data_IF_558479016148
#
_entry.id   IF_558479016148
#
_cell.length_a   1.000
_cell.length_b   1.000
_cell.length_c   1.000
_cell.angle_alpha   90.00
_cell.angle_beta   90.00
_cell.angle_gamma   90.00
#
_symmetry.space_group_name_H-M   'P 1'
#
loop_
_entity.id
_entity.type
_entity.pdbx_description
1 polymer ?
#
# COMPACT_ATOMS: atom_id res chain seq x y z
N UNK A 1 23.28 6.63 13.03
CA UNK A 1 23.49 7.52 12.26
C UNK A 1 24.61 8.50 13.20
N UNK A 2 25.22 8.85 12.69
CA UNK A 2 26.81 9.69 12.82
C UNK A 2 26.14 10.53 13.90
N UNK A 3 26.72 10.91 14.96
CA UNK A 3 26.19 11.59 15.80
C UNK A 3 26.82 13.14 15.62
N UNK A 4 25.23 14.10 16.10
CA UNK A 4 25.19 15.26 15.86
C UNK A 4 25.28 16.18 13.82
N UNK A 5 24.46 14.94 13.04
CA UNK A 5 24.24 14.90 12.12
C UNK A 5 23.24 16.20 12.09
N UNK A 6 22.55 16.74 12.67
CA UNK A 6 22.24 17.63 12.45
C UNK A 6 22.57 18.79 12.69
N UNK A 7 23.23 19.07 12.35
CA UNK A 7 24.46 20.23 12.33
C UNK A 7 24.74 20.31 10.51
N UNK A 8 24.11 19.69 9.76
CA UNK A 8 24.46 19.95 8.52
C UNK A 8 23.38 20.16 7.96
N UNK A 9 23.09 20.93 8.35
CA UNK A 9 21.56 22.12 8.00
C UNK A 9 21.31 22.42 6.55
N UNK A 10 22.63 22.43 5.61
CA UNK A 10 22.56 22.56 4.82
C UNK A 10 22.44 21.65 4.14
N UNK A 11 22.50 19.87 4.40
CA UNK A 11 22.49 18.75 3.47
C UNK A 11 21.56 18.71 3.06
N UNK A 12 20.83 18.64 1.47
CA UNK A 12 20.14 17.92 0.66
C UNK A 12 20.00 16.90 0.21
N UNK A 13 20.45 15.82 1.03
CA UNK A 13 20.09 14.91 0.49
C UNK A 13 20.52 14.02 1.94
N UNK A 14 19.23 13.12 2.01
CA UNK A 14 19.39 11.96 3.02
C UNK A 14 18.55 10.94 2.86
N UNK A 15 18.94 9.43 2.18
CA UNK A 15 17.88 8.50 2.39
C UNK A 15 17.79 8.05 3.49
N UNK A 16 18.46 7.76 4.76
CA UNK A 16 17.63 7.42 5.83
C UNK A 16 18.49 8.25 6.87
N UNK A 17 17.55 8.22 7.76
CA UNK A 17 17.85 9.18 9.39
C UNK A 17 17.37 7.68 10.53
N UNK A 18 18.61 7.40 10.70
CA UNK A 18 18.19 6.07 11.69
C UNK A 18 18.46 6.53 13.15
N UNK A 19 17.36 6.08 13.96
CA UNK A 19 16.95 7.16 15.46
C UNK A 19 17.99 5.48 16.37
N UNK A 20 18.44 6.09 17.17
CA UNK A 20 18.94 5.58 18.35
C UNK A 20 18.89 6.18 19.75
N UNK A 21 19.23 5.09 20.88
CA UNK A 21 18.98 5.42 22.32
C UNK A 21 20.42 6.42 22.82
N UNK A 22 21.09 6.57 21.72
CA UNK A 22 22.77 7.06 22.20
C UNK A 22 22.33 8.65 22.02
N UNK A 23 22.93 9.70 22.65
CA UNK A 23 22.73 10.84 22.72
C UNK A 23 23.37 11.51 21.16
N UNK A 24 22.71 12.38 20.56
CA UNK A 24 23.12 13.04 19.46
C UNK A 24 22.69 12.26 18.36
N UNK A 25 21.74 11.07 18.49
CA UNK A 25 21.09 9.90 17.86
C UNK A 25 19.64 10.01 17.32
N UNK A 26 18.93 11.07 18.28
CA UNK A 26 17.45 11.90 18.82
C UNK A 26 16.61 11.81 17.28
N UNK A 27 15.55 11.58 17.49
CA UNK A 27 14.56 12.42 15.76
C UNK A 27 14.66 13.88 15.64
N UNK A 28 14.64 14.50 16.91
CA UNK A 28 15.21 16.02 17.57
C UNK A 28 16.55 16.37 16.36
N UNK A 29 17.64 15.74 15.85
CA UNK A 29 18.71 16.03 14.82
C UNK A 29 18.16 16.28 13.85
N UNK A 30 17.08 15.88 13.53
CA UNK A 30 16.16 16.44 12.13
C UNK A 30 15.90 18.29 12.29
N UNK A 31 15.52 18.41 13.19
CA UNK A 31 15.02 19.97 13.77
C UNK A 31 14.99 20.85 12.31
N UNK A 32 16.47 21.19 12.22
CA UNK A 32 17.02 22.02 11.56
C UNK A 32 17.60 21.62 9.75
N UNK A 33 17.35 20.33 9.39
CA UNK A 33 17.85 20.08 8.41
C UNK A 33 17.07 20.22 7.27
N UNK A 34 16.19 21.84 7.13
CA UNK A 34 15.02 22.00 6.22
C UNK A 34 15.66 21.71 4.73
N UNK A 35 16.40 21.73 4.21
CA UNK A 35 17.15 21.75 2.80
C UNK A 35 16.89 20.26 2.27
N UNK A 36 16.88 19.42 3.02
CA UNK A 36 16.29 17.93 2.41
C UNK A 36 15.46 17.45 1.43
N UNK A 37 15.49 17.38 0.21
CA UNK A 37 14.76 16.98 -0.97
C UNK A 37 14.80 15.21 -1.18
N UNK A 38 13.64 15.15 -1.70
CA UNK A 38 12.90 13.94 -2.56
C UNK A 38 12.97 12.70 -1.49
N UNK A 39 13.54 11.59 -1.04
CA UNK A 39 12.66 10.71 -0.43
C UNK A 39 14.07 10.48 0.87
N UNK A 40 12.80 9.94 2.12
CA UNK A 40 13.81 10.56 3.32
C UNK A 40 12.98 9.06 4.15
N UNK A 41 13.72 8.06 4.23
CA UNK A 41 13.35 6.80 5.30
C UNK A 41 13.55 7.28 6.78
N UNK A 42 12.91 7.38 7.99
CA UNK A 42 13.09 7.67 9.56
C UNK A 42 12.57 6.68 9.86
N UNK A 43 13.72 5.89 10.49
CA UNK A 43 13.92 4.30 11.00
C UNK A 43 14.38 4.52 12.26
N UNK A 44 13.51 3.31 12.86
CA UNK A 44 14.14 3.22 14.45
C UNK A 44 13.23 4.04 15.15
N UNK A 45 12.15 4.39 14.79
CA UNK A 45 10.55 5.08 15.47
C UNK A 45 9.81 4.43 16.89
N UNK A 46 10.65 3.27 16.97
CA UNK A 46 10.46 2.73 18.40
C UNK A 46 11.03 3.21 19.83
N UNK A 47 12.28 3.84 19.13
CA UNK A 47 12.95 4.91 20.35
C UNK A 47 12.58 6.18 21.09
N UNK A 48 11.87 6.71 19.62
CA UNK A 48 11.15 8.07 20.02
C UNK A 48 10.27 7.69 21.43
N UNK A 49 10.23 8.70 21.97
CA UNK A 49 9.86 8.56 23.41
C UNK A 49 8.06 8.55 23.80
N UNK A 50 7.80 9.72 22.86
CA UNK A 50 6.10 9.60 22.48
C UNK A 50 5.74 11.03 21.17
N UNK A 51 5.08 11.86 21.28
CA UNK A 51 4.56 12.75 20.23
C UNK A 51 5.34 13.58 20.28
N UNK A 52 5.63 14.48 21.85
CA UNK A 52 6.23 15.42 21.72
C UNK A 52 7.72 15.18 21.57
N UNK A 53 8.79 14.32 21.42
CA UNK A 53 9.71 14.03 20.84
C UNK A 53 9.78 13.95 19.29
N UNK A 54 8.74 13.49 18.95
CA UNK A 54 8.45 12.74 17.43
C UNK A 54 8.14 14.52 16.77
N UNK A 55 7.45 15.38 17.50
CA UNK A 55 7.60 16.68 16.67
C UNK A 55 8.76 17.45 16.53
N UNK A 56 9.64 17.31 17.47
CA UNK A 56 10.96 17.64 17.21
C UNK A 56 11.76 17.82 15.90
N UNK A 57 10.97 16.77 15.13
CA UNK A 57 11.68 16.83 13.65
C UNK A 57 11.23 17.64 12.51
N UNK A 58 10.15 18.32 12.93
CA UNK A 58 9.76 19.15 12.15
C UNK A 58 9.62 19.31 10.87
N UNK A 59 8.96 18.02 10.80
CA UNK A 59 8.85 17.82 9.04
C UNK A 59 8.05 18.43 8.17
N UNK A 60 7.16 18.84 9.20
CA UNK A 60 6.55 20.09 8.28
C UNK A 60 7.35 21.38 7.25
N UNK A 61 8.45 22.34 7.91
CA UNK A 61 9.46 22.49 7.09
C UNK A 61 10.35 22.40 6.60
N UNK A 62 10.30 21.04 5.80
CA UNK A 62 10.92 19.55 4.94
C UNK A 62 10.46 19.97 3.70
N UNK A 63 9.97 21.06 3.54
CA UNK A 63 9.13 21.59 2.19
C UNK A 63 9.39 20.47 0.96
N UNK A 64 10.58 20.69 0.13
CA UNK A 64 11.58 19.80 -0.54
C UNK A 64 11.36 17.95 -0.50
N UNK A 65 10.62 17.66 0.52
CA UNK A 65 10.59 15.96 0.62
C UNK A 65 9.22 16.29 -0.13
N UNK A 66 9.19 14.82 -0.60
CA UNK A 66 7.99 14.46 -1.37
C UNK A 66 7.92 12.63 -1.19
N UNK A 67 9.00 12.06 -0.44
CA UNK A 67 8.63 10.81 -0.34
C UNK A 67 9.37 10.76 0.91
N UNK A 68 8.11 10.18 1.63
CA UNK A 68 9.04 9.41 3.49
C UNK A 68 8.15 7.98 3.64
N UNK A 69 9.03 7.16 4.22
CA UNK A 69 9.14 6.18 5.09
C UNK A 69 9.29 6.13 6.09
N UNK A 70 8.20 5.76 7.37
CA UNK A 70 8.12 5.71 8.76
C UNK A 70 8.73 4.48 9.02
N UNK A 71 9.38 3.45 9.49
CA UNK A 71 9.85 2.53 9.83
C UNK A 71 10.38 2.08 11.46
N UNK A 72 9.60 1.15 11.73
CA UNK A 72 9.77 0.39 13.02
C UNK A 72 10.61 -0.81 12.73
N UNK A 73 10.80 -1.08 14.06
CA UNK A 73 11.48 -2.52 14.51
C UNK A 73 10.63 -3.14 14.01
N UNK A 74 10.26 -4.91 13.94
CA UNK A 74 9.49 -5.66 13.79
C UNK A 74 9.72 -6.67 14.63
N UNK A 75 10.78 -6.60 15.57
CA UNK A 75 10.95 -7.77 16.67
C UNK A 75 10.14 -7.54 18.18
N UNK A 76 10.00 -6.22 17.89
CA UNK A 76 9.66 -5.44 19.55
C UNK A 76 8.27 -4.71 19.53
N UNK A 77 7.48 -5.28 20.78
CA UNK A 77 6.37 -5.12 21.03
C UNK A 77 6.27 -3.72 21.35
N UNK A 78 5.36 -2.74 20.79
CA UNK A 78 5.03 -1.51 21.51
C UNK A 78 3.56 -0.90 21.71
N UNK A 79 3.62 0.13 22.22
CA UNK A 79 2.58 0.64 22.23
C UNK A 79 1.17 0.88 21.62
N UNK A 80 0.59 0.75 20.97
CA UNK A 80 -0.51 1.15 19.49
C UNK A 80 -0.64 2.34 20.11
N UNK A 81 -1.12 3.01 20.81
CA UNK A 81 -1.29 4.47 21.26
C UNK A 81 -0.19 5.36 21.34
N UNK A 82 0.57 4.98 21.51
CA UNK A 82 2.15 5.77 21.61
C UNK A 82 2.36 5.66 19.76
N UNK A 83 1.95 4.94 19.42
CA UNK A 83 2.98 4.86 17.92
C UNK A 83 1.89 5.67 16.46
N UNK A 84 0.62 5.66 16.99
CA UNK A 84 -0.44 6.76 16.65
C UNK A 84 -0.02 8.54 16.86
N UNK A 85 -0.01 8.33 18.31
CA UNK A 85 0.71 9.74 19.17
C UNK A 85 2.18 10.11 17.94
N UNK A 86 3.10 9.53 17.72
CA UNK A 86 4.21 9.68 16.89
C UNK A 86 4.09 9.89 15.81
N UNK A 87 2.60 9.05 14.93
CA UNK A 87 2.40 9.72 13.58
C UNK A 87 2.06 10.89 13.37
N UNK A 88 1.23 11.24 14.65
CA UNK A 88 0.30 12.33 14.42
C UNK A 88 0.82 13.58 14.57
N UNK A 89 2.19 13.52 15.23
CA UNK A 89 3.34 14.14 15.40
C UNK A 89 4.30 14.43 14.37
N UNK A 90 4.13 13.15 13.20
CA UNK A 90 5.14 13.72 12.41
C UNK A 90 4.31 14.17 10.84
N UNK A 91 3.44 15.05 11.35
CA UNK A 91 2.88 15.24 10.18
C UNK A 91 3.96 16.14 9.31
N UNK A 92 3.89 15.89 7.96
CA UNK A 92 4.63 16.50 7.27
C UNK A 92 3.90 17.46 6.37
N UNK A 93 5.15 18.08 5.03
CA UNK A 93 4.45 19.14 4.35
C UNK A 93 3.46 18.68 3.28
N UNK A 94 2.38 19.38 3.20
CA UNK A 94 1.72 19.19 1.86
C UNK A 94 2.24 18.81 0.39
N UNK A 95 3.49 19.33 0.66
CA UNK A 95 4.51 18.54 -0.66
C UNK A 95 4.44 16.74 -1.03
N UNK A 96 4.05 16.33 0.51
CA UNK A 96 3.94 14.70 0.26
C UNK A 96 3.34 13.81 -0.78
N UNK A 97 4.08 13.34 -1.94
CA UNK A 97 3.58 12.85 -2.88
C UNK A 97 3.68 10.88 -2.70
N UNK A 98 4.16 10.50 -1.92
CA UNK A 98 4.21 9.23 -1.45
C UNK A 98 4.71 9.35 0.17
N UNK A 99 3.72 8.03 0.95
CA UNK A 99 3.91 7.86 1.96
C UNK A 99 4.03 6.20 2.06
N UNK A 100 4.88 5.66 2.84
CA UNK A 100 5.70 4.38 3.40
C UNK A 100 5.28 4.00 4.90
N UNK A 101 4.58 3.10 5.12
CA UNK A 101 4.40 2.95 6.69
C UNK A 101 5.03 1.27 6.71
N UNK A 102 6.33 0.89 7.24
CA UNK A 102 6.71 -0.28 7.36
C UNK A 102 7.17 -0.50 9.24
N UNK A 103 6.47 -1.84 9.37
CA UNK A 103 6.15 -2.34 10.58
C UNK A 103 5.39 -1.90 11.63
N UNK A 104 4.76 -0.99 10.93
CA UNK A 104 3.60 0.11 12.39
C UNK A 104 2.58 -0.63 12.83
N UNK A 105 2.70 -1.01 13.63
CA UNK A 105 1.66 -1.52 15.03
C UNK A 105 1.14 0.08 15.71
N UNK A 106 -0.53 0.63 14.71
CA UNK A 106 -0.70 1.20 15.49
C UNK A 106 -2.24 1.18 15.69
N UNK A 107 -2.80 1.82 16.95
CA UNK A 107 -4.10 1.72 16.89
C UNK A 107 -5.06 2.25 15.65
N UNK A 108 -4.89 3.63 15.06
CA UNK A 108 -5.04 4.10 13.80
C UNK A 108 -4.20 4.63 12.72
N UNK A 109 -4.75 5.02 11.75
CA UNK A 109 -3.91 6.12 11.15
C UNK A 109 -3.81 7.47 11.38
N UNK A 110 -3.18 8.55 11.30
CA UNK A 110 -2.98 9.75 11.59
C UNK A 110 -4.15 10.89 10.97
N UNK A 111 -4.72 11.65 11.48
CA UNK A 111 -5.70 12.65 10.92
C UNK A 111 -5.43 13.00 10.10
N UNK A 112 -3.53 13.50 9.78
CA UNK A 112 -3.29 14.83 8.70
C UNK A 112 -3.66 14.04 7.09
N UNK A 113 -3.61 12.20 7.46
CA UNK A 113 -3.70 11.63 5.83
C UNK A 113 -5.03 11.99 5.37
N UNK A 114 -6.36 12.54 5.92
CA UNK A 114 -7.34 12.45 5.48
C UNK A 114 -7.46 14.35 5.53
N UNK A 115 -6.76 14.50 5.50
CA UNK A 115 -6.43 16.14 5.01
C UNK A 115 -6.85 16.63 4.02
N UNK A 116 -7.62 17.35 2.99
CA UNK A 116 -8.23 17.63 2.06
C UNK A 116 -6.41 18.52 0.86
N UNK A 117 -5.85 19.24 2.06
CA UNK A 117 -4.86 19.64 1.65
C UNK A 117 -3.63 18.63 1.08
N UNK A 118 -3.61 17.33 1.33
CA UNK A 118 -2.68 16.58 0.84
C UNK A 118 -3.25 16.45 -0.07
N UNK A 119 -3.20 16.76 -1.34
CA UNK A 119 -3.42 16.49 -2.41
C UNK A 119 -2.78 16.11 -3.46
N UNK A 120 -1.83 16.26 -3.14
CA UNK A 120 -0.45 15.72 -3.86
C UNK A 120 0.42 13.83 -2.93
N UNK A 121 -0.44 13.64 -2.33
CA UNK A 121 -0.34 12.48 -1.87
C UNK A 121 -1.31 11.25 -2.78
N UNK A 122 -0.28 10.80 -3.54
CA UNK A 122 -1.01 9.86 -4.60
C UNK A 122 -0.53 8.35 -4.23
N UNK A 123 0.31 7.84 -3.11
CA UNK A 123 1.09 6.74 -3.41
C UNK A 123 1.17 5.99 -1.90
N UNK A 124 0.41 4.90 -1.51
CA UNK A 124 0.77 4.78 0.07
C UNK A 124 0.80 3.39 -0.13
N UNK A 125 2.24 2.71 0.99
CA UNK A 125 2.59 1.65 0.66
C UNK A 125 2.58 1.10 2.40
N UNK A 126 1.86 0.05 2.88
CA UNK A 126 1.96 -0.85 3.87
C UNK A 126 2.18 -1.76 3.83
N UNK A 127 3.95 -1.77 4.67
CA UNK A 127 4.56 -3.01 4.79
C UNK A 127 4.46 -3.70 6.07
N UNK A 128 3.98 -4.97 6.13
CA UNK A 128 3.76 -5.57 7.60
C UNK A 128 3.16 -4.50 8.64
N UNK A 129 2.42 -3.92 8.05
CA UNK A 129 1.76 -2.89 8.91
C UNK A 129 0.39 -3.87 9.96
N UNK A 130 -0.44 -3.38 10.92
CA UNK A 130 -1.45 -4.12 11.41
C UNK A 130 -1.69 -2.37 12.34
N UNK A 131 -2.78 -2.05 12.04
CA UNK A 131 -3.62 -0.97 11.91
C UNK A 131 -5.30 -0.91 12.41
N UNK A 132 -5.40 -0.97 13.58
CA UNK A 132 -6.74 -1.10 14.26
C UNK A 132 -8.30 -0.60 13.74
N UNK A 133 -7.96 0.65 13.88
CA UNK A 133 -9.02 1.32 13.28
C UNK A 133 -8.79 2.91 12.48
N UNK A 134 -9.68 2.96 11.40
CA UNK A 134 -9.63 4.40 10.47
C UNK A 134 -9.05 3.78 9.43
N UNK A 135 -8.23 2.66 8.95
CA UNK A 135 -7.87 2.53 7.77
C UNK A 135 -8.80 2.38 6.59
N UNK A 136 -9.47 2.55 6.52
CA UNK A 136 -11.05 2.77 5.64
C UNK A 136 -11.13 4.05 5.09
N UNK A 137 -10.72 4.80 5.65
CA UNK A 137 -9.90 6.14 5.10
C UNK A 137 -9.48 6.21 3.94
N UNK A 138 -8.61 5.46 3.97
CA UNK A 138 -7.79 5.28 2.80
C UNK A 138 -8.28 5.31 1.12
N UNK A 139 -9.56 4.41 1.50
CA UNK A 139 -10.53 4.21 0.20
C UNK A 139 -10.88 5.55 -0.28
N UNK A 140 -11.37 6.49 0.64
CA UNK A 140 -12.15 7.97 0.17
C UNK A 140 -10.58 9.29 -0.20
N UNK A 141 -9.58 8.95 0.31
CA UNK A 141 -8.61 9.79 -0.05
C UNK A 141 -8.33 10.25 -2.26
N UNK A 142 -8.72 10.96 -1.93
CA UNK A 142 -9.53 11.99 -3.12
C UNK A 142 -8.08 12.01 -4.42
N UNK A 143 -7.00 12.01 -4.21
CA UNK A 143 -5.75 12.00 -5.07
C UNK A 143 -5.20 10.80 -4.77
N UNK A 144 -5.25 9.91 -4.01
CA UNK A 144 -4.49 8.29 -3.92
C UNK A 144 -5.14 7.25 -5.58
N UNK A 145 -3.92 7.33 -5.91
CA UNK A 145 -3.46 6.37 -7.61
C UNK A 145 -3.08 5.36 -6.89
N UNK A 146 -1.96 4.99 -6.17
CA UNK A 146 -1.28 3.66 -6.31
C UNK A 146 -1.36 3.29 -4.45
N UNK A 147 -1.89 2.54 -4.23
CA UNK A 147 -2.31 1.58 -3.19
C UNK A 147 -1.06 0.41 -2.76
N UNK A 148 -0.32 -0.30 -2.32
CA UNK A 148 0.61 -1.45 -1.88
C UNK A 148 0.93 -1.64 -0.51
N UNK A 149 -0.17 -3.12 -0.16
CA UNK A 149 -0.50 -3.76 0.99
C UNK A 149 0.96 -4.97 0.91
N UNK A 150 1.31 -5.12 1.63
CA UNK A 150 2.52 -6.19 1.37
C UNK A 150 2.77 -6.54 2.93
N UNK A 151 2.50 -8.28 2.85
CA UNK A 151 3.01 -8.97 4.26
C UNK A 151 1.94 -8.79 5.21
N UNK A 152 0.85 -8.55 4.92
CA UNK A 152 0.23 -7.89 5.95
C UNK A 152 -0.93 -8.84 6.64
N UNK A 153 -1.24 -9.10 7.82
CA UNK A 153 -2.35 -10.51 8.44
C UNK A 153 -3.20 -10.41 7.94
N UNK A 154 -4.04 -9.16 7.72
CA UNK A 154 -5.46 -9.24 7.16
C UNK A 154 -5.51 -7.31 6.78
N UNK A 155 -6.42 -7.85 5.63
CA UNK A 155 -7.04 -6.03 5.44
C UNK A 155 -8.36 -6.04 4.75
N UNK A 156 -9.01 -5.26 5.90
CA UNK A 156 -10.67 -5.40 6.28
C UNK A 156 -11.14 -3.91 5.36
N UNK A 157 -10.77 -3.40 4.91
CA UNK A 157 -10.89 -1.88 3.79
C UNK A 157 -10.78 -1.88 2.39
N UNK A 158 -10.47 -3.70 1.85
CA UNK A 158 -10.56 -3.48 0.30
C UNK A 158 -12.01 -3.51 -0.27
N UNK A 159 -13.21 -4.07 0.50
CA UNK A 159 -14.11 -3.97 0.56
C UNK A 159 -15.06 -2.52 1.20
N UNK A 160 -16.62 -2.63 0.80
CA UNK A 160 -16.97 -1.26 1.26
C UNK A 160 -17.78 -2.33 3.04
N UNK A 161 -17.94 -1.63 3.75
CA UNK A 161 -18.30 -1.34 5.01
C UNK A 161 -19.99 -1.53 5.01
N UNK A 162 -20.90 -2.53 5.56
CA UNK A 162 -22.06 -2.53 5.38
C UNK A 162 -22.92 -1.07 5.48
N UNK A 163 -22.43 -0.03 6.00
CA UNK A 163 -23.20 1.33 6.06
C UNK A 163 -22.02 2.37 5.01
N UNK A 164 -21.54 2.28 4.60
CA UNK A 164 -20.36 2.58 3.84
C UNK A 164 -20.68 3.33 2.66
N UNK A 165 -21.51 4.78 2.56
CA UNK A 165 -22.00 5.66 1.71
C UNK A 165 -20.66 5.59 0.48
N UNK A 166 -21.26 6.29 -0.96
CA UNK A 166 -19.50 7.34 -1.89
C UNK A 166 -19.01 6.03 -2.41
N UNK A 167 -18.40 6.66 -3.49
CA UNK A 167 -17.42 5.56 -3.87
C UNK A 167 -15.97 4.92 -3.33
N UNK A 168 -15.36 3.72 -3.28
CA UNK A 168 -14.48 3.59 -2.83
C UNK A 168 -13.19 3.27 -3.49
N UNK A 169 -12.43 4.09 -3.23
CA UNK A 169 -11.21 3.99 -4.33
C UNK A 169 -11.46 4.90 -6.06
N UNK A 170 -11.98 6.08 -5.78
CA UNK A 170 -12.21 6.98 -6.63
C UNK A 170 -11.38 7.31 -7.71
N UNK A 171 -9.67 7.34 -7.41
CA UNK A 171 -8.67 7.79 -8.52
C UNK A 171 -7.93 6.93 -8.33
N UNK A 172 -7.76 5.42 -7.67
CA UNK A 172 -6.97 4.29 -7.34
C UNK A 172 -6.71 4.06 -9.27
N UNK A 173 -5.25 4.11 -9.63
CA UNK A 173 -5.16 3.59 -10.44
C UNK A 173 -4.24 1.79 -10.57
N UNK A 174 -3.31 1.92 -9.47
CA UNK A 174 -2.71 0.92 -9.62
C UNK A 174 -2.70 0.15 -7.97
N UNK A 175 -3.18 -0.90 -7.70
CA UNK A 175 -3.55 -1.62 -6.50
C UNK A 175 -2.46 -3.19 -6.62
N UNK A 176 -2.01 -3.59 -5.77
CA UNK A 176 -0.46 -4.11 -5.37
C UNK A 176 -0.76 -4.52 -3.96
N UNK A 177 -1.50 -6.26 -4.43
CA UNK A 177 -1.76 -6.62 -2.77
C UNK A 177 -0.71 -8.32 -2.85
N UNK A 178 0.23 -7.99 -1.73
CA UNK A 178 1.42 -9.46 -2.04
C UNK A 178 1.37 -9.74 -0.04
N UNK A 179 1.49 -11.27 -0.41
CA UNK A 179 1.32 -12.20 0.86
C UNK A 179 0.55 -11.32 2.04
N UNK A 180 -1.27 -10.98 1.87
CA UNK A 180 -1.92 -11.26 2.67
C UNK A 180 -2.38 -12.47 3.40
N UNK A 181 -2.20 -12.87 4.83
CA UNK A 181 -2.34 -14.13 5.19
C UNK A 181 -3.69 -14.59 5.03
N UNK A 182 -4.70 -13.70 5.76
CA UNK A 182 -6.31 -13.65 5.74
C UNK A 182 -7.13 -13.22 4.81
N UNK A 183 -6.63 -13.04 3.77
CA UNK A 183 -7.28 -12.34 2.58
C UNK A 183 -8.13 -13.17 2.09
N UNK A 184 -9.51 -14.02 2.91
CA UNK A 184 -10.10 -15.13 2.59
C UNK A 184 -11.83 -14.72 1.16
N UNK A 185 -12.38 -13.63 1.51
CA UNK A 185 -12.63 -12.61 0.56
C UNK A 185 -12.55 -11.56 0.14
N UNK A 186 -12.81 -11.37 -0.77
CA UNK A 186 -12.65 -9.91 -1.84
C UNK A 186 -14.10 -9.75 -2.19
N UNK A 187 -15.02 -9.78 -1.34
CA UNK A 187 -16.71 -9.30 -2.55
C UNK A 187 -17.05 -7.85 -2.10
N UNK A 188 -18.12 -7.32 -2.15
CA UNK A 188 -18.84 -6.64 -1.69
C UNK A 188 -18.49 -4.89 -2.09
N UNK A 189 -18.00 -5.22 -3.62
CA UNK A 189 -17.71 -4.31 -4.13
C UNK A 189 -19.17 -3.92 -5.04
N UNK A 190 -18.82 -2.46 -5.70
CA UNK A 190 -19.79 -1.75 -6.17
C UNK A 190 -19.77 -1.42 -7.36
N UNK A 191 -20.34 -1.30 -8.79
CA UNK A 191 -20.17 -0.95 -9.79
C UNK A 191 -19.35 0.45 -10.08
N UNK A 192 -19.45 1.12 -9.44
CA UNK A 192 -18.97 2.58 -9.21
C UNK A 192 -17.52 2.63 -8.57
N UNK A 193 -16.95 1.44 -7.81
CA UNK A 193 -15.85 1.72 -6.83
C UNK A 193 -14.63 1.15 -7.96
N UNK A 194 -13.96 1.63 -7.37
CA UNK A 194 -12.48 1.47 -7.92
C UNK A 194 -12.47 1.90 -9.76
N UNK A 195 -13.22 2.71 -10.26
CA UNK A 195 -13.08 3.30 -11.45
C UNK A 195 -12.08 3.47 -12.56
N UNK A 196 -10.98 3.73 -12.10
CA UNK A 196 -9.91 3.90 -12.56
C UNK A 196 -8.81 3.32 -12.33
N UNK A 197 -9.61 1.86 -11.88
CA UNK A 197 -8.00 0.77 -11.58
C UNK A 197 -7.86 0.37 -13.26
N UNK A 198 -6.30 0.42 -13.24
CA UNK A 198 -5.50 -0.13 -14.40
C UNK A 198 -4.87 -1.09 -14.56
N UNK A 199 -4.35 -1.44 -13.03
CA UNK A 199 -3.50 -2.29 -12.59
C UNK A 199 -3.56 -3.28 -11.49
N UNK A 200 -3.86 -4.05 -12.01
CA UNK A 200 -3.87 -5.20 -10.59
C UNK A 200 -3.05 -6.44 -10.35
N UNK A 201 -2.32 -6.18 -9.44
CA UNK A 201 -1.44 -7.01 -9.24
C UNK A 201 -1.73 -7.91 -7.58
N UNK A 202 -1.66 -9.24 -7.45
CA UNK A 202 -2.06 -10.33 -6.34
C UNK A 202 -1.13 -11.40 -6.32
N UNK A 203 0.11 -11.72 -5.73
CA UNK A 203 0.76 -12.54 -5.24
C UNK A 203 0.91 -13.06 -3.95
N UNK A 204 1.65 -14.27 -3.68
CA UNK A 204 1.44 -15.00 -2.33
C UNK A 204 -0.07 -14.73 -1.60
N UNK A 205 -1.23 -14.99 -2.07
CA UNK A 205 -2.23 -14.55 -1.66
C UNK A 205 -2.96 -15.90 -1.23
N UNK A 206 -2.05 -16.69 -0.46
CA UNK A 206 -2.87 -18.38 -0.46
C UNK A 206 -4.05 -18.86 -0.13
N UNK A 207 -4.83 -17.52 0.98
CA UNK A 207 -5.97 -17.36 1.64
C UNK A 207 -7.22 -17.02 0.46
N UNK A 208 -7.09 -16.62 -0.26
CA UNK A 208 -7.86 -16.04 -1.46
C UNK A 208 -8.38 -16.83 -2.22
N UNK A 209 -9.77 -16.67 -2.48
CA UNK A 209 -10.78 -18.12 -2.85
C UNK A 209 -11.03 -17.54 -4.54
N UNK A 210 -11.39 -15.82 -4.51
CA UNK A 210 -12.24 -15.64 -5.74
C UNK A 210 -11.54 -14.02 -5.63
N UNK A 211 -11.37 -13.39 -6.98
CA UNK A 211 -11.25 -12.26 -7.29
C UNK A 211 -12.80 -11.30 -7.63
N UNK A 212 -12.84 -10.62 -7.07
CA UNK A 212 -14.02 -9.23 -7.41
C UNK A 212 -14.65 -9.40 -8.97
N UNK A 213 -15.31 -9.87 -9.39
CA UNK A 213 -16.00 -9.91 -10.91
C UNK A 213 -16.39 -8.84 -10.85
N UNK A 214 -16.59 -7.55 -10.45
CA UNK A 214 -16.86 -6.18 -10.66
C UNK A 214 -15.11 -5.47 -11.15
N UNK A 215 -14.31 -5.76 -10.64
CA UNK A 215 -12.65 -5.06 -10.84
C UNK A 215 -12.59 -6.11 -12.06
N UNK A 216 -12.80 -7.34 -12.54
CA UNK A 216 -11.76 -7.75 -13.38
C UNK A 216 -12.88 -7.56 -14.69
N UNK A 217 -14.07 -6.97 -14.25
CA UNK A 217 -14.85 -6.23 -15.85
C UNK A 217 -14.28 -5.01 -15.99
N UNK A 218 -13.47 -4.25 -15.41
CA UNK A 218 -13.41 -2.86 -15.52
C UNK A 218 -12.89 -1.98 -16.74
N UNK A 219 -13.61 -1.04 -17.90
CA UNK A 219 -13.00 -1.22 -19.08
C UNK A 219 -11.85 -0.14 -18.61
N UNK A 220 -10.50 0.52 -17.57
CA UNK A 220 -9.82 0.61 -17.87
C UNK A 220 -8.67 -0.49 -17.23
N UNK A 221 -8.77 -1.61 -16.55
CA UNK A 221 -7.89 -2.68 -16.42
C UNK A 221 -7.15 -3.00 -17.46
N UNK A 222 -5.96 -2.74 -17.66
CA UNK A 222 -4.94 -2.85 -18.40
C UNK A 222 -4.37 -4.45 -17.79
N UNK A 223 -3.79 -4.19 -16.69
CA UNK A 223 -2.75 -5.39 -16.24
C UNK A 223 -3.43 -6.12 -15.40
N UNK A 224 -3.50 -7.31 -15.05
CA UNK A 224 -3.76 -8.07 -14.27
C UNK A 224 -2.24 -9.14 -14.25
N UNK A 225 -2.03 -9.45 -12.80
CA UNK A 225 -1.06 -10.28 -12.48
C UNK A 225 -1.50 -10.74 -11.24
N UNK A 226 -1.52 -12.16 -11.14
CA UNK A 226 -1.47 -13.27 -10.08
C UNK A 226 -0.67 -14.39 -9.93
N UNK A 227 0.39 -14.29 -9.34
CA UNK A 227 1.47 -15.23 -8.58
C UNK A 227 0.83 -15.62 -7.36
N UNK A 228 1.38 -17.00 -7.12
CA UNK A 228 1.74 -17.84 -6.47
C UNK A 228 0.24 -17.85 -5.86
N UNK A 229 -0.82 -17.72 -5.81
CA UNK A 229 -2.20 -17.84 -5.52
C UNK A 229 -2.93 -19.20 -5.17
N UNK A 230 -2.51 -20.47 -4.26
CA UNK A 230 -2.89 -21.50 -3.95
C UNK A 230 -4.34 -21.94 -4.39
N UNK A 231 -4.98 -20.98 -3.61
CA UNK A 231 -6.59 -21.56 -3.81
C UNK A 231 -7.70 -20.63 -4.00
N UNK A 232 -6.85 -19.58 -5.09
CA UNK A 232 -7.96 -18.90 -5.99
C UNK A 232 -8.31 -19.67 -6.95
N UNK A 233 -9.60 -19.54 -7.16
CA UNK A 233 -10.43 -20.22 -8.00
C UNK A 233 -10.34 -19.49 -9.58
N UNK A 234 -10.82 -20.37 -10.27
CA UNK A 234 -10.48 -19.78 -11.93
C UNK A 234 -11.73 -18.39 -12.27
N UNK A 235 -10.82 -17.29 -12.64
CA UNK A 235 -11.61 -15.88 -13.09
C UNK A 235 -11.62 -15.96 -14.23
N UNK A 236 -11.42 -16.92 -15.07
CA UNK A 236 -11.12 -16.99 -16.82
C UNK A 236 -12.42 -17.30 -17.34
N UNK A 237 -13.28 -18.19 -16.27
CA UNK A 237 -14.83 -18.36 -17.23
C UNK A 237 -15.55 -16.71 -16.96
N UNK A 238 -15.00 -16.19 -16.54
CA UNK A 238 -16.23 -15.42 -16.51
C UNK A 238 -15.26 -13.62 -17.50
N UNK A 239 -16.16 -12.65 -17.69
CA UNK A 239 -15.85 -12.14 -18.72
C UNK A 239 -14.73 -10.94 -18.13
N UNK A 240 -13.96 -10.34 -18.80
CA UNK A 240 -12.44 -9.90 -18.32
C UNK A 240 -13.05 -8.65 -19.37
N UNK A 241 -12.50 -7.60 -18.38
CA UNK A 241 -11.93 -6.43 -19.29
C UNK A 241 -11.55 -6.49 -20.76
N UNK A 242 -12.22 -6.10 -21.30
CA UNK A 242 -12.13 -5.94 -23.05
C UNK A 242 -10.69 -4.39 -23.54
N UNK A 243 -10.41 -4.26 -22.16
CA UNK A 243 -8.89 -3.37 -22.41
C UNK A 243 -7.67 -3.56 -21.59
N UNK A 244 -8.13 -5.16 -21.42
CA UNK A 244 -6.86 -6.19 -20.62
C UNK A 244 -5.95 -6.05 -21.78
N UNK A 245 -4.70 -6.18 -21.91
CA UNK A 245 -4.01 -5.56 -22.42
C UNK A 245 -2.73 -6.34 -22.37
N UNK A 246 -2.19 -6.93 -20.68
CA UNK A 246 -1.46 -8.06 -20.13
C UNK A 246 -1.68 -8.55 -19.14
N UNK A 247 -1.70 -9.97 -19.48
CA UNK A 247 -2.67 -11.37 -18.19
C UNK A 247 -1.10 -12.18 -17.82
N UNK A 248 -0.88 -11.91 -16.59
CA UNK A 248 0.38 -13.36 -16.11
C UNK A 248 -0.60 -13.71 -14.91
N UNK A 249 -0.11 -15.40 -15.19
CA UNK A 249 -0.79 -15.93 -13.76
C UNK A 249 0.22 -16.88 -13.89
N UNK A 250 1.02 -16.93 -12.56
CA UNK A 250 2.23 -17.68 -12.30
C UNK A 250 2.03 -18.55 -11.08
N UNK A 251 2.07 -19.72 -10.90
CA UNK A 251 1.82 -20.82 -9.61
C UNK A 251 0.74 -20.60 -8.72
N UNK A 252 -0.37 -20.56 -9.94
CA UNK A 252 -1.48 -21.20 -9.51
C UNK A 252 -2.04 -22.10 -9.86
N UNK A 253 -1.91 -23.23 -8.77
CA UNK A 253 -2.42 -24.26 -9.38
C UNK A 253 -3.79 -24.88 -9.34
N UNK A 254 -4.96 -24.23 -9.05
CA UNK A 254 -5.95 -24.49 -8.96
C UNK A 254 -6.43 -23.63 -10.59
N UNK A 255 -6.09 -22.02 -10.55
CA UNK A 255 -6.23 -22.01 -12.27
C UNK A 255 -5.79 -22.54 -12.97
N UNK A 256 -4.14 -23.11 -12.99
CA UNK A 256 -4.02 -24.31 -13.90
C UNK A 256 -4.33 -25.31 -13.72
N UNK A 257 -4.92 -26.28 -13.09
CA UNK A 257 -6.05 -26.94 -13.09
C UNK A 257 -7.45 -27.29 -13.81
N UNK A 258 -7.89 -25.96 -13.74
CA UNK A 258 -9.17 -25.59 -14.34
C UNK A 258 -8.85 -25.11 -15.80
N UNK A 259 -7.55 -24.80 -16.61
CA UNK A 259 -7.08 -24.64 -17.34
C UNK A 259 -6.86 -25.78 -18.77
N UNK A 260 -6.80 -26.86 -17.29
CA UNK A 260 -6.33 -27.93 -18.51
C UNK A 260 -7.66 -28.87 -18.23
N UNK A 261 -8.59 -28.97 -18.04
CA UNK A 261 -10.26 -29.63 -17.32
C UNK A 261 -10.61 -28.75 -18.10
N UNK A 262 -10.63 -27.55 -18.83
CA UNK A 262 -11.67 -26.54 -19.97
C UNK A 262 -11.11 -26.31 -21.42
N UNK A 263 -10.00 -27.03 -21.88
CA UNK A 263 -9.43 -27.00 -23.08
C UNK A 263 -10.31 -26.10 -24.11
N UNK A 264 -9.35 -24.73 -24.28
CA UNK A 264 -9.74 -23.80 -25.20
C UNK A 264 -11.04 -23.21 -24.63
N UNK A 265 -11.95 -23.21 -24.01
CA UNK A 265 -13.44 -22.15 -23.88
C UNK A 265 -12.46 -21.36 -22.88
N UNK A 266 -11.26 -20.89 -22.15
CA UNK A 266 -11.02 -20.10 -21.41
C UNK A 266 -10.75 -19.01 -22.27
N UNK A 267 -9.76 -19.63 -23.64
CA UNK A 267 -9.31 -18.64 -24.86
C UNK A 267 -9.97 -17.44 -25.09
N UNK A 268 -11.51 -18.38 -24.88
CA UNK A 268 -12.40 -16.75 -26.05
C UNK A 268 -12.25 -15.62 -25.17
N UNK A 269 -12.38 -15.67 -23.80
CA UNK A 269 -12.64 -14.57 -22.90
C UNK A 269 -11.03 -13.69 -22.63
N UNK A 270 -9.84 -13.85 -23.21
CA UNK A 270 -8.89 -12.89 -23.45
C UNK A 270 -8.42 -13.13 -24.55
N UNK A 271 -9.06 -13.75 -25.86
CA UNK A 271 -8.75 -13.72 -27.49
C UNK A 271 -7.84 -12.05 -27.63
N UNK A 272 -8.54 -10.90 -27.20
CA UNK A 272 -8.19 -9.36 -27.23
C UNK A 272 -6.98 -8.75 -26.30
N UNK A 273 -6.41 -9.73 -25.42
CA UNK A 273 -5.10 -9.29 -24.92
C UNK A 273 -4.14 -10.17 -25.49
N UNK A 274 -3.17 -8.52 -25.71
CA UNK A 274 -1.98 -8.78 -26.31
C UNK A 274 -1.00 -9.79 -25.93
N UNK A 275 -0.21 -9.39 -24.21
CA UNK A 275 0.57 -10.02 -23.62
C UNK A 275 -0.15 -11.18 -22.70
N UNK A 276 0.17 -12.18 -23.02
CA UNK A 276 -0.43 -13.50 -21.95
C UNK A 276 0.40 -14.46 -21.80
N UNK A 277 0.68 -14.62 -20.27
CA UNK A 277 1.62 -15.57 -19.66
C UNK A 277 1.01 -16.25 -19.19
N UNK A 278 1.02 -17.63 -18.38
CA UNK A 278 0.34 -18.93 -17.81
C UNK A 278 1.36 -19.92 -17.77
N UNK A 279 2.02 -20.42 -16.70
CA UNK A 279 3.24 -21.12 -16.74
C UNK A 279 3.09 -22.72 -16.99
N UNK A 280 1.66 -22.74 -17.66
CA UNK A 280 1.21 -24.10 -17.82
C UNK A 280 0.86 -23.89 -19.12
N UNK A 281 0.69 -23.02 -20.26
CA UNK A 281 0.85 -23.16 -21.50
C UNK A 281 1.57 -23.43 -22.41
N UNK A 282 2.61 -23.90 -21.97
CA UNK A 282 3.67 -24.90 -22.39
C UNK A 282 3.71 -26.12 -22.98
N UNK A 283 2.81 -26.53 -24.13
CA UNK A 283 2.22 -27.50 -24.68
C UNK A 283 3.32 -27.62 -25.89
#
# INVERSE_FOLDING_TARGET
MPRGIGSLTQLKSLSAFLIDKDEGRSIAELKNMNHLTGRLCISGLENVVDGHEARKADLWNKDKLTELEFRWDESKKYSRSKNIDILEMLRPSFQLEKLQLSYCNASGIPSWIDDPSFDKLTSIILFKCNIAVGIDSLQQLPSLKSLSLIDMLYVVFLTRHPYQHGIIFPKLQRLTIVSIYHLYSWDGIMKEDYLNLSELIIERCWSLFELPSPILKRYKLKHLEVINCSNLDSFLDKELSTSLATLIIEDCPKINKWIKENKDDWRKNIKHVENVYIDQDED
#
